data_IF_487110569529
#
_entry.id   IF_487110569529
#
_cell.length_a   1.000
_cell.length_b   1.000
_cell.length_c   1.000
_cell.angle_alpha   90.00
_cell.angle_beta   90.00
_cell.angle_gamma   90.00
#
_symmetry.space_group_name_H-M   'P 1'
#
loop_
_entity.id
_entity.type
_entity.pdbx_description
1 polymer ?
#
# COMPACT_ATOMS: atom_id res chain seq x y z
N UNK A 1 15.80 -0.35 36.26
CA UNK A 1 15.25 0.46 35.13
C UNK A 1 15.63 -0.57 33.79
N UNK A 2 14.38 -0.86 33.29
CA UNK A 2 14.36 -1.71 32.80
C UNK A 2 14.27 -0.93 31.41
N UNK A 3 15.14 -1.18 30.45
CA UNK A 3 15.15 -1.03 28.98
C UNK A 3 13.60 -1.78 28.33
N UNK A 4 12.88 -1.40 28.05
CA UNK A 4 11.65 -2.01 26.92
C UNK A 4 12.80 -2.78 26.25
N UNK A 5 12.56 -3.94 25.36
CA UNK A 5 13.29 -4.81 24.67
C UNK A 5 12.06 -3.91 23.32
N UNK A 6 12.92 -3.70 22.54
CA UNK A 6 11.92 -3.01 21.02
C UNK A 6 11.65 -4.40 20.73
N UNK A 7 10.22 -4.54 20.65
CA UNK A 7 9.81 -5.77 20.07
C UNK A 7 10.35 -5.45 18.03
N UNK A 8 11.44 -6.19 18.12
CA UNK A 8 12.07 -6.28 16.52
C UNK A 8 10.92 -7.52 15.81
N UNK A 9 9.77 -7.15 15.79
CA UNK A 9 8.94 -7.95 14.44
C UNK A 9 10.74 -8.38 13.34
N UNK A 10 10.49 -9.92 13.09
CA UNK A 10 11.15 -9.91 12.03
C UNK A 10 11.04 -9.56 10.73
N UNK A 11 12.14 -8.65 9.96
CA UNK A 11 11.73 -7.98 8.63
C UNK A 11 12.64 -9.21 7.52
N UNK A 12 11.18 -8.93 6.45
CA UNK A 12 11.54 -9.39 5.10
C UNK A 12 12.20 -9.32 4.13
N UNK A 13 13.09 -9.34 3.72
CA UNK A 13 13.92 -8.29 2.56
C UNK A 13 12.93 -8.81 0.98
N UNK A 14 12.19 -8.06 0.22
CA UNK A 14 11.26 -8.10 -0.66
C UNK A 14 12.16 -7.08 -1.62
N UNK A 15 12.15 -7.98 -2.97
CA UNK A 15 12.09 -6.79 -4.15
C UNK A 15 11.68 -6.28 -4.75
N UNK A 16 11.17 -5.53 -5.16
CA UNK A 16 9.80 -4.72 -5.66
C UNK A 16 10.40 -3.75 -6.99
N UNK A 17 9.67 -3.76 -8.45
CA UNK A 17 10.64 -3.08 -8.93
C UNK A 17 9.52 -1.97 -9.24
N UNK A 18 10.20 -0.77 -9.14
CA UNK A 18 9.65 0.14 -9.26
C UNK A 18 9.86 1.37 -10.89
N UNK A 19 8.74 2.07 -11.21
CA UNK A 19 9.15 2.92 -12.30
C UNK A 19 10.91 3.97 -11.98
N UNK A 20 11.29 4.30 -12.48
CA UNK A 20 12.28 5.05 -12.40
C UNK A 20 11.75 6.07 -12.23
N UNK A 21 10.67 6.85 -12.35
CA UNK A 21 9.94 8.00 -12.02
C UNK A 21 9.27 8.28 -10.56
N UNK A 22 9.16 6.72 -10.22
CA UNK A 22 8.53 6.45 -8.90
C UNK A 22 9.53 6.40 -8.01
N UNK A 23 10.94 5.85 -8.15
CA UNK A 23 11.62 5.55 -7.35
C UNK A 23 12.15 7.31 -7.07
N UNK A 24 12.72 7.89 -8.17
CA UNK A 24 13.45 9.55 -7.91
C UNK A 24 11.98 10.23 -7.59
N UNK A 25 10.97 10.03 -7.16
CA UNK A 25 9.92 10.77 -6.06
C UNK A 25 10.09 10.24 -4.71
N UNK A 26 10.42 8.94 -4.52
CA UNK A 26 10.49 8.16 -3.50
C UNK A 26 11.62 8.90 -2.69
N UNK A 27 12.69 8.84 -3.39
CA UNK A 27 14.17 9.48 -3.33
C UNK A 27 13.88 11.14 -2.73
N UNK A 28 13.23 11.96 -3.14
CA UNK A 28 12.81 13.10 -3.15
C UNK A 28 12.36 13.07 -2.00
N UNK A 29 11.10 12.26 -1.73
CA UNK A 29 10.18 12.99 -0.89
C UNK A 29 11.00 12.07 0.70
N UNK A 30 12.06 11.19 0.58
CA UNK A 30 12.44 10.64 1.82
C UNK A 30 13.41 11.70 1.89
N UNK A 31 14.10 12.05 1.46
CA UNK A 31 15.06 13.24 1.34
C UNK A 31 15.00 14.07 2.68
N UNK A 32 13.64 15.13 1.49
CA UNK A 32 13.11 16.33 2.53
C UNK A 32 12.48 15.70 3.73
N UNK A 33 12.09 14.74 4.20
CA UNK A 33 11.68 13.94 5.58
C UNK A 33 12.66 13.54 6.39
N UNK A 34 13.87 13.80 6.27
CA UNK A 34 15.17 13.03 6.50
C UNK A 34 14.97 11.44 7.02
N UNK A 35 14.18 10.96 6.23
CA UNK A 35 13.89 9.41 6.70
C UNK A 35 14.28 8.18 5.03
N UNK A 36 14.64 6.99 5.48
CA UNK A 36 15.00 6.33 4.09
C UNK A 36 13.79 6.01 3.49
N UNK A 37 14.15 5.54 2.47
CA UNK A 37 13.40 5.36 1.82
C UNK A 37 12.19 3.46 2.17
N UNK A 38 13.06 2.89 2.76
CA UNK A 38 12.21 1.26 2.88
C UNK A 38 11.84 1.80 3.92
N UNK A 39 11.55 3.07 4.78
CA UNK A 39 10.44 3.82 6.15
C UNK A 39 9.82 4.50 5.13
N UNK A 40 9.72 4.74 4.89
CA UNK A 40 8.15 5.57 3.39
C UNK A 40 7.66 4.62 2.74
N UNK A 41 8.49 3.65 1.57
CA UNK A 41 7.59 2.52 2.12
C UNK A 41 6.82 1.37 2.19
N UNK A 42 7.64 1.37 3.46
CA UNK A 42 6.83 0.25 4.76
C UNK A 42 5.47 0.85 4.98
N UNK A 43 5.63 2.47 5.64
CA UNK A 43 4.55 2.82 5.72
C UNK A 43 3.27 3.44 5.10
N UNK A 44 3.89 3.59 3.58
CA UNK A 44 2.74 3.43 2.45
C UNK A 44 1.86 2.16 2.51
N UNK A 45 2.87 1.06 2.48
CA UNK A 45 2.20 -0.16 1.94
C UNK A 45 1.32 -0.40 3.41
N UNK A 46 1.39 -0.48 4.13
CA UNK A 46 0.68 -0.51 5.17
C UNK A 46 -0.28 0.58 5.75
N UNK A 47 -0.61 1.97 5.20
CA UNK A 47 -1.73 2.57 5.22
C UNK A 47 -2.59 2.32 4.26
N UNK A 48 -1.86 1.61 2.82
CA UNK A 48 -2.17 1.47 1.44
C UNK A 48 -3.44 -0.07 1.97
N UNK A 49 -2.79 -1.19 2.06
CA UNK A 49 -3.53 -2.36 2.69
C UNK A 49 -4.41 -2.11 3.78
N UNK A 50 -4.51 -1.20 4.89
CA UNK A 50 -5.49 -1.03 6.05
C UNK A 50 -6.57 0.32 5.22
N UNK A 51 -6.88 0.68 3.98
CA UNK A 51 -7.83 1.18 3.36
C UNK A 51 -8.15 0.08 2.19
N UNK A 52 -7.82 -0.87 1.85
CA UNK A 52 -8.33 -1.77 0.94
C UNK A 52 -9.61 -2.20 1.28
N UNK A 53 -10.80 -1.86 0.70
CA UNK A 53 -11.73 -2.96 1.15
C UNK A 53 -11.57 -4.44 1.03
N UNK A 54 -11.94 -4.92 1.90
CA UNK A 54 -11.86 -6.53 1.47
C UNK A 54 -12.37 -6.86 0.42
N UNK A 55 -11.73 -7.80 -0.09
CA UNK A 55 -12.41 -8.81 -1.39
C UNK A 55 -13.61 -9.26 -1.06
N UNK A 56 -14.03 -9.97 0.02
CA UNK A 56 -15.70 -10.26 -0.06
C UNK A 56 -16.52 -8.97 0.04
N UNK A 57 -16.15 -7.90 0.55
CA UNK A 57 -17.04 -6.95 0.52
C UNK A 57 -16.68 -5.94 -1.26
N UNK A 58 -16.32 -6.81 -1.83
CA UNK A 58 -16.40 -5.93 -3.21
C UNK A 58 -17.47 -6.83 -3.91
N UNK A 59 -18.79 -6.20 -3.33
CA UNK A 59 -20.12 -7.00 -4.09
C UNK A 59 -19.75 -6.19 -5.51
N UNK A 60 -20.16 -7.01 -6.53
CA UNK A 60 -19.76 -6.82 -7.64
C UNK A 60 -21.01 -5.95 -8.81
N UNK A 61 -21.22 -4.69 -8.75
CA UNK A 61 -21.81 -3.83 -9.81
C UNK A 61 -21.83 -4.24 -10.95
N UNK A 62 -22.19 -5.33 -11.18
CA UNK A 62 -22.39 -5.87 -12.51
C UNK A 62 -24.24 -5.36 -12.66
N UNK A 63 -23.86 -4.32 -13.29
CA UNK A 63 -25.53 -3.87 -13.61
C UNK A 63 -25.71 -4.94 -14.24
N UNK A 64 -27.02 -5.35 -14.13
CA UNK A 64 -27.84 -6.12 -15.03
C UNK A 64 -28.46 -5.92 -16.03
N UNK A 65 -28.06 -6.59 -17.39
CA UNK A 65 -28.85 -6.45 -18.74
C UNK A 65 -29.79 -6.01 -18.70
N UNK A 66 -29.87 -4.77 -19.26
CA UNK A 66 -31.75 -3.64 -19.02
C UNK A 66 -32.44 -4.90 -20.44
N UNK A 67 -33.90 -5.12 -19.64
CA UNK A 67 -34.64 -5.97 -20.36
C UNK A 67 -35.19 -5.12 -21.56
N UNK A 68 -35.12 -5.47 -22.64
CA UNK A 68 -35.26 -4.58 -23.58
C UNK A 68 -37.30 -5.07 -23.91
N UNK A 69 -37.99 -4.24 -23.76
CA UNK A 69 -39.12 -4.48 -23.37
C UNK A 69 -39.00 -3.70 -25.09
N UNK A 70 -39.39 -5.03 -26.03
CA UNK A 70 -40.46 -4.66 -27.45
C UNK A 70 -41.33 -3.89 -27.29
N UNK A 71 -41.88 -3.01 -28.11
CA UNK A 71 -43.11 -2.76 -28.69
C UNK A 71 -42.97 -2.04 -29.45
#
# INVERSE_FOLDING_TARGET
MSQGARNQEPRVTTAVRLSESLHARLLEAATERDVSINLLVSRAVDDFLGRLVPVDELVRTRSAPTPTTQS
#
